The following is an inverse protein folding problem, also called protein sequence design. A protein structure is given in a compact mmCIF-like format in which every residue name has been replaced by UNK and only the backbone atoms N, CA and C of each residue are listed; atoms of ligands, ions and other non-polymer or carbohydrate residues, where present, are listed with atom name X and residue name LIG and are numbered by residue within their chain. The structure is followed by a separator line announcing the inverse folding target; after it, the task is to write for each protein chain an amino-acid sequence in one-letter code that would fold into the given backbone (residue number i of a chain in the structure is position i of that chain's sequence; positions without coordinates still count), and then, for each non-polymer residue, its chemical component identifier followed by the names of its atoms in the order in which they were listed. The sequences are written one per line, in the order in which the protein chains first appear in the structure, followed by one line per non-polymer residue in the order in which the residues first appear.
data_IF_987469024672
#
_entry.id   IF_987469024672
#
_cell.length_a   1.000
_cell.length_b   1.000
_cell.length_c   1.000
_cell.angle_alpha   90.00
_cell.angle_beta   90.00
_cell.angle_gamma   90.00
#
_symmetry.space_group_name_H-M   'P 1'
#
loop_
_entity.id
_entity.type
_entity.pdbx_description
1 polymer ?
#
# COMPACT_ATOMS: atom_id res chain seq x y z
N UNK A 1 -31.70 -6.26 -2.95
CA UNK A 1 -29.92 -7.09 -2.98
C UNK A 1 -30.20 -8.43 -2.50
N UNK A 2 -29.24 -9.55 -2.95
CA UNK A 2 -29.27 -10.70 -1.72
C UNK A 2 -28.08 -10.55 -0.87
N UNK A 3 -27.76 -11.34 -0.42
CA UNK A 3 -26.37 -11.11 0.57
C UNK A 3 -25.59 -11.84 0.01
N UNK A 4 -25.33 -12.11 -1.29
CA UNK A 4 -24.08 -12.07 -2.24
C UNK A 4 -24.14 -10.41 -2.98
N UNK A 5 -24.64 -9.68 -3.25
CA UNK A 5 -24.67 -8.34 -3.65
C UNK A 5 -24.38 -7.52 -2.57
N UNK A 6 -25.03 -7.68 -1.40
CA UNK A 6 -24.04 -7.04 -0.12
C UNK A 6 -22.33 -7.49 -0.19
N UNK A 7 -21.83 -8.48 -0.20
CA UNK A 7 -20.74 -8.85 -0.18
C UNK A 7 -19.49 -8.39 -0.84
N UNK A 8 -20.16 -8.24 -2.48
CA UNK A 8 -19.49 -7.70 -3.82
C UNK A 8 -19.63 -6.43 -3.63
N UNK A 9 -19.86 -5.75 -3.01
CA UNK A 9 -20.56 -4.33 -2.67
C UNK A 9 -19.52 -3.73 -1.63
N UNK A 10 -19.64 -4.38 -0.19
CA UNK A 10 -18.48 -4.60 0.21
C UNK A 10 -17.16 -4.23 -0.18
N UNK A 11 -16.80 -5.72 -0.57
CA UNK A 11 -15.52 -5.55 -1.48
C UNK A 11 -14.84 -4.45 -2.35
N UNK A 12 -16.04 -3.99 -2.93
CA UNK A 12 -15.35 -2.71 -3.97
C UNK A 12 -15.44 -1.22 -3.40
N UNK A 13 -16.11 -1.43 -2.40
CA UNK A 13 -16.05 0.04 -1.30
C UNK A 13 -14.68 -0.06 -0.48
N UNK A 14 -14.42 -1.48 0.08
CA UNK A 14 -13.42 -1.77 0.71
C UNK A 14 -12.02 -1.34 -0.30
N UNK A 15 -11.83 -1.97 -1.51
CA UNK A 15 -10.72 -1.78 -2.46
C UNK A 15 -10.93 -0.17 -2.70
N UNK A 16 -12.15 0.54 -3.25
CA UNK A 16 -11.93 1.92 -3.52
C UNK A 16 -11.16 2.75 -2.23
N UNK A 17 -11.84 2.68 -1.28
CA UNK A 17 -11.28 2.91 0.09
C UNK A 17 -9.52 2.65 0.15
N UNK A 18 -9.30 2.08 0.42
CA UNK A 18 -8.25 0.91 0.14
C UNK A 18 -7.48 1.66 -0.92
N UNK A 19 -7.25 1.48 -2.15
CA UNK A 19 -6.94 2.66 -2.70
C UNK A 19 -6.58 3.80 -3.09
N UNK A 20 -7.31 4.86 -2.56
CA UNK A 20 -7.19 6.20 -2.31
C UNK A 20 -6.89 6.79 -1.14
N UNK A 21 -6.68 5.75 0.10
CA UNK A 21 -5.52 5.57 0.96
C UNK A 21 -4.20 5.28 0.51
N UNK A 22 -4.09 4.44 -0.25
CA UNK A 22 -2.69 4.02 -0.69
C UNK A 22 -2.19 5.30 -1.99
N UNK A 23 -3.16 5.45 -2.81
CA UNK A 23 -2.34 6.88 -3.62
C UNK A 23 -2.53 8.08 -2.93
N UNK A 24 -2.37 8.29 -1.65
CA UNK A 24 -2.11 9.11 -0.68
C UNK A 24 -0.85 8.91 -0.43
N UNK A 25 -0.90 8.18 0.02
CA UNK A 25 0.52 7.47 0.23
C UNK A 25 1.58 7.17 -0.70
N UNK A 26 0.98 6.95 -1.70
CA UNK A 26 2.56 6.86 -2.91
C UNK A 26 2.47 8.49 -3.76
N UNK A 27 1.22 9.30 -3.56
CA UNK A 27 1.18 10.85 -3.60
C UNK A 27 2.84 11.06 -2.86
N UNK A 28 2.71 11.28 -1.12
CA UNK A 28 4.00 11.48 -0.01
C UNK A 28 5.08 10.74 -1.07
N UNK A 29 5.61 9.70 -1.39
CA UNK A 29 6.62 9.55 -1.69
C UNK A 29 7.01 10.22 -2.79
N UNK A 30 6.73 10.71 -3.93
CA UNK A 30 7.22 12.10 -4.94
C UNK A 30 6.86 13.38 -4.26
N UNK A 31 6.24 13.90 -3.30
CA UNK A 31 6.50 14.99 -2.67
C UNK A 31 7.83 15.04 -2.34
N UNK A 32 7.86 14.11 -1.22
CA UNK A 32 9.21 14.09 0.24
C UNK A 32 10.29 13.99 -0.85
N UNK A 33 10.36 13.47 -2.00
CA UNK A 33 11.89 13.58 -2.68
C UNK A 33 11.94 14.50 -3.34
N UNK A 34 11.03 15.76 -3.16
CA UNK A 34 11.71 17.00 -3.72
C UNK A 34 11.11 18.21 -2.72
N UNK A 35 11.44 17.56 -1.15
CA UNK A 35 11.32 18.44 -0.37
C UNK A 35 12.83 18.95 -0.03
N UNK A 36 13.11 19.60 0.39
CA UNK A 36 14.29 19.89 1.68
C UNK A 36 14.50 20.39 2.62
N UNK A 37 12.97 21.05 3.70
CA UNK A 37 12.76 21.58 4.92
C UNK A 37 12.48 19.75 6.12
N UNK A 38 13.59 19.54 6.56
CA UNK A 38 12.87 18.14 7.67
C UNK A 38 12.09 18.20 8.24
N UNK A 39 11.48 19.47 8.43
CA UNK A 39 9.75 19.53 9.22
C UNK A 39 8.55 19.62 8.36
N UNK A 40 9.05 19.92 7.34
CA UNK A 40 7.95 19.68 5.85
C UNK A 40 7.73 17.59 5.45
N UNK A 41 9.18 17.67 5.42
CA UNK A 41 9.19 16.06 5.13
C UNK A 41 9.01 15.13 6.24
N UNK A 42 8.95 14.90 8.01
CA UNK A 42 8.43 14.50 8.59
C UNK A 42 6.61 14.45 8.17
N UNK A 43 6.42 15.96 8.05
CA UNK A 43 4.85 16.19 8.25
C UNK A 43 4.23 15.42 6.85
N UNK A 44 5.08 15.07 5.71
CA UNK A 44 4.52 14.38 4.81
C UNK A 44 4.28 12.87 5.29
N UNK A 45 5.32 12.50 5.56
CA UNK A 45 6.01 11.39 6.28
C UNK A 45 4.54 10.57 6.95
N UNK A 46 4.28 11.27 8.29
CA UNK A 46 2.94 11.34 9.33
C UNK A 46 1.73 11.35 8.12
N UNK A 47 1.73 12.13 7.22
CA UNK A 47 0.36 11.58 6.47
C UNK A 47 0.62 10.43 5.78
N UNK A 48 1.56 10.25 5.13
CA UNK A 48 1.84 9.01 4.79
C UNK A 48 1.53 7.67 5.69
N UNK A 49 2.26 7.41 6.51
CA UNK A 49 1.98 6.22 7.90
C UNK A 49 0.51 6.05 7.84
N UNK A 50 -0.40 7.72 8.27
CA UNK A 50 -1.90 7.30 8.73
C UNK A 50 -2.31 6.78 7.47
N UNK A 51 -2.22 7.45 5.98
CA UNK A 51 -2.66 6.61 5.16
C UNK A 51 -2.55 5.10 4.90
N UNK A 52 -1.02 4.72 4.72
CA UNK A 52 -1.61 3.16 4.73
C UNK A 52 -1.53 2.23 5.92
N UNK A 53 -2.15 3.09 6.98
CA UNK A 53 -2.63 1.95 7.97
C UNK A 53 -3.92 2.20 7.64
N UNK A 54 -4.99 2.81 6.84
CA UNK A 54 -5.82 2.97 6.33
C UNK A 54 -6.11 2.05 5.15
N UNK A 55 -5.25 1.96 4.22
CA UNK A 55 -5.05 1.48 3.45
C UNK A 55 -4.88 -0.37 3.70
N UNK A 56 -3.90 -0.36 4.62
CA UNK A 56 -3.92 -1.47 5.12
C UNK A 56 -5.29 -2.37 5.36
N UNK A 57 -5.62 -1.77 5.94
CA UNK A 57 -7.47 -2.18 7.02
C UNK A 57 -8.33 -2.06 5.69
N UNK A 58 -8.41 -1.48 4.90
CA UNK A 58 -8.98 -1.53 3.49
C UNK A 58 -8.82 -2.72 2.58
N UNK A 59 -7.60 -3.11 2.67
CA UNK A 59 -6.90 -4.53 1.74
C UNK A 59 -7.47 -5.51 2.34
N UNK A 60 -6.89 -5.35 3.54
CA UNK A 60 -7.81 -6.45 4.39
C UNK A 60 -9.30 -7.10 4.44
N UNK A 61 -10.17 -6.14 4.64
CA UNK A 61 -11.28 -6.23 4.32
C UNK A 61 -12.14 -6.54 2.78
N UNK A 62 -10.88 -5.81 1.75
CA UNK A 62 -10.95 -6.32 0.70
C UNK A 62 -10.68 -7.83 0.08
N UNK A 63 -9.98 -8.19 0.89
CA UNK A 63 -9.00 -9.53 0.70
C UNK A 63 -10.35 -10.44 1.59
N UNK A 64 -10.80 -10.28 2.58
CA UNK A 64 -11.77 -11.22 3.29
C UNK A 64 -13.16 -11.15 2.54
N UNK A 65 -13.83 -10.06 1.99
CA UNK A 65 -15.04 -9.69 1.57
C UNK A 65 -14.74 -10.86 -0.41
N UNK A 66 -13.78 -10.06 -0.63
CA UNK A 66 -13.39 -11.31 -1.99
C UNK A 66 -13.33 -12.56 -1.91
N UNK A 67 -12.56 -13.17 -0.74
CA UNK A 67 -13.08 -14.34 -0.63
C UNK A 67 -14.33 -15.05 -0.70
N UNK A 68 -15.02 -14.05 0.31
CA UNK A 68 -16.26 -14.63 0.94
C UNK A 68 -17.14 -14.81 -0.57
N UNK A 69 -17.33 -13.21 -1.55
CA UNK A 69 -17.83 -13.78 -2.49
C UNK A 69 -17.29 -14.71 -3.88
N UNK A 70 -16.48 -14.99 -4.06
CA UNK A 70 -15.36 -15.71 -4.41
C UNK A 70 -15.95 -17.52 -4.45
N UNK A 71 -16.47 -17.66 -2.58
CA UNK A 71 -16.91 -19.23 -2.33
C UNK A 71 -18.45 -19.36 -2.09
N UNK A 72 -19.22 -17.95 -1.68
CA UNK A 72 -20.50 -18.22 -2.32
C UNK A 72 -21.02 -17.81 -3.97
N UNK A 73 -20.10 -17.08 -4.74
CA UNK A 73 -20.45 -17.74 -5.92
C UNK A 73 -19.59 -18.78 -7.12
N UNK A 74 -19.30 -19.58 -5.99
CA UNK A 74 -18.98 -20.75 -6.57
C UNK A 74 -17.31 -20.48 -7.60
N UNK A 75 -16.78 -19.51 -7.63
CA UNK A 75 -15.79 -19.04 -8.36
C UNK A 75 -14.58 -19.71 -8.08
N UNK A 76 -14.30 -20.63 -7.17
CA UNK A 76 -12.96 -20.97 -6.79
C UNK A 76 -13.11 -22.38 -7.53
N UNK A 77 -13.98 -22.84 -8.43
CA UNK A 77 -13.93 -24.34 -9.47
C UNK A 77 -13.62 -22.67 -10.82
N UNK A 78 -12.86 -21.78 -10.92
CA UNK A 78 -12.17 -20.87 -11.83
C UNK A 78 -11.21 -21.06 -12.12
N UNK A 79 -9.92 -20.44 -12.71
CA UNK A 79 -8.47 -20.43 -12.91
C UNK A 79 -8.05 -18.24 -12.59
N UNK A 80 -9.21 -17.96 -12.71
CA UNK A 80 -9.37 -16.54 -12.74
C UNK A 80 -8.75 -15.85 -11.21
N UNK A 81 -9.77 -15.90 -10.79
CA UNK A 81 -9.29 -16.04 -8.64
C UNK A 81 -8.27 -16.33 -8.30
N UNK A 82 -7.60 -17.42 -8.45
CA UNK A 82 -6.33 -17.99 -8.39
C UNK A 82 -5.22 -17.08 -8.72
N UNK A 83 -5.61 -16.60 -10.24
CA UNK A 83 -4.14 -15.69 -10.84
C UNK A 83 -4.17 -13.94 -9.95
N UNK A 84 -5.69 -13.76 -9.68
CA UNK A 84 -5.84 -12.73 -8.97
C UNK A 84 -4.94 -12.48 -7.52
N UNK A 85 -5.25 -13.65 -6.91
CA UNK A 85 -4.87 -13.98 -5.49
C UNK A 85 -3.22 -13.53 -5.87
N UNK A 86 -2.05 -14.53 -6.84
CA UNK A 86 -1.14 -14.47 -7.29
C UNK A 86 -0.55 -12.71 -7.71
N UNK A 87 -1.45 -12.25 -8.57
CA UNK A 87 -0.84 -11.29 -8.69
C UNK A 87 -1.01 -10.10 -7.14
N UNK A 88 -1.83 -10.04 -6.66
CA UNK A 88 -2.31 -9.19 -5.60
C UNK A 88 -1.36 -9.71 -4.75
N UNK A 89 -0.61 -10.65 -4.20
CA UNK A 89 0.71 -11.23 -3.76
C UNK A 89 1.97 -10.93 -4.23
N UNK A 90 2.03 -10.73 -5.71
CA UNK A 90 3.78 -10.27 -6.42
C UNK A 90 3.49 -8.38 -5.88
N UNK A 91 2.12 -7.93 -6.33
CA UNK A 91 2.17 -6.98 -6.11
C UNK A 91 2.51 -6.61 -4.44
N UNK A 92 2.16 -6.57 -3.82
CA UNK A 92 1.84 -6.60 -2.12
C UNK A 92 3.49 -6.60 -2.20
N UNK A 93 4.19 -8.02 -2.27
CA UNK A 93 5.33 -8.59 -1.76
C UNK A 93 6.35 -7.51 -2.46
N UNK A 94 6.50 -6.94 -3.84
CA UNK A 94 7.06 -5.81 -4.07
C UNK A 94 6.74 -4.23 -3.80
N UNK A 95 6.01 -3.98 -3.18
CA UNK A 95 5.46 -2.98 -2.48
C UNK A 95 6.92 -2.71 -0.93
N UNK A 96 7.04 -3.89 -0.50
CA UNK A 96 7.81 -3.60 1.15
C UNK A 96 9.25 -3.08 0.07
N UNK A 97 10.01 -3.96 -0.73
CA UNK A 97 11.35 -3.40 -0.77
C UNK A 97 11.22 -2.43 -1.63
N UNK A 98 10.91 -1.70 -2.57
CA UNK A 98 10.42 -0.44 -3.27
C UNK A 98 10.16 0.52 -2.61
N UNK A 99 8.93 0.59 -1.54
CA UNK A 99 8.81 1.89 -1.05
C UNK A 99 9.00 1.78 0.52
N UNK A 100 8.59 0.46 1.10
CA UNK A 100 8.39 -0.26 2.32
C UNK A 100 9.92 0.45 2.84
N UNK A 101 10.69 -0.14 2.86
CA UNK A 101 12.22 -0.01 3.24
C UNK A 101 12.92 1.16 2.87
N UNK A 102 12.72 1.80 1.78
CA UNK A 102 13.26 3.15 1.41
C UNK A 102 12.62 4.55 2.50
N UNK A 103 11.70 4.42 2.53
CA UNK A 103 10.32 5.21 3.46
C UNK A 103 10.59 5.06 4.74
N UNK A 104 10.58 3.70 5.32
CA UNK A 104 11.45 3.67 6.75
C UNK A 104 12.65 3.91 6.85
N UNK A 105 13.70 4.19 5.99
CA UNK A 105 15.14 4.50 6.11
C UNK A 105 14.94 5.94 6.30
N UNK A 106 13.80 6.62 5.56
CA UNK A 106 14.49 8.16 5.73
C UNK A 106 13.20 8.58 6.83
N UNK A 107 12.61 7.88 7.42
CA UNK A 107 11.66 8.00 8.79
C UNK A 107 13.00 7.95 9.63
N UNK A 108 13.98 7.11 9.56
CA UNK A 108 14.64 6.53 10.84
C UNK A 108 15.71 8.08 10.35
N UNK A 109 15.87 8.20 9.53
CA UNK A 109 17.11 9.64 9.17
C UNK A 109 16.63 10.69 10.15
N UNK A 110 15.40 10.92 9.84
CA UNK A 110 14.57 11.94 10.35
C UNK A 110 14.23 11.97 12.22
N UNK A 111 14.48 10.87 12.33
CA UNK A 111 14.45 10.56 13.64
C UNK A 111 13.09 10.29 14.47
N UNK A 112 12.16 9.48 13.20
CA UNK A 112 10.78 9.22 13.45
C UNK A 112 10.74 7.78 14.13
N UNK A 113 9.48 7.34 14.38
CA UNK A 113 9.38 5.95 14.38
C UNK A 113 8.77 5.25 13.27
N UNK A 114 8.99 4.07 13.20
CA UNK A 114 8.62 2.97 12.37
C UNK A 114 7.71 2.49 13.16
N UNK A 115 6.94 1.50 12.05
CA UNK A 115 6.41 0.24 12.26
C UNK A 115 7.56 -0.91 12.73
N UNK A 116 7.23 -1.53 13.68
CA UNK A 116 7.96 -2.39 14.31
C UNK A 116 9.15 -1.93 15.68
N UNK A 117 9.35 -0.68 15.49
CA UNK A 117 9.97 -0.41 16.77
C UNK A 117 8.87 -0.61 18.21
N UNK A 118 9.33 -0.65 19.00
CA UNK A 118 8.80 -1.28 20.52
C UNK A 118 8.17 -0.08 21.00
N UNK A 119 6.41 -0.35 21.56
CA UNK A 119 5.95 0.89 22.29
C UNK A 119 6.58 1.05 23.65
N UNK A 120 7.74 2.15 23.75
CA UNK A 120 8.73 2.32 24.85
C UNK A 120 9.95 2.48 24.55
N UNK A 121 10.34 2.12 23.17
CA UNK A 121 11.69 2.50 22.78
C UNK A 121 11.95 4.06 23.01
N UNK A 122 13.20 4.83 23.51
CA UNK A 122 13.22 6.12 23.62
C UNK A 122 13.43 6.47 21.99
N UNK A 123 13.11 7.90 22.38
CA UNK A 123 12.76 8.37 20.85
C UNK A 123 14.59 8.34 20.24
N UNK A 124 14.47 8.81 18.91
CA UNK A 124 15.71 8.32 18.22
C UNK A 124 16.40 9.23 17.71
N UNK A 125 17.52 9.99 17.65
CA UNK A 125 18.37 11.13 17.42
C UNK A 125 18.00 11.31 16.13
N UNK A 126 17.88 12.48 15.51
CA UNK A 126 17.82 12.89 13.82
C UNK A 126 18.77 12.58 13.71
N UNK A 127 19.49 11.63 12.10
CA UNK A 127 20.60 11.88 11.84
C UNK A 127 21.02 13.17 10.96
N UNK A 128 22.54 12.54 10.38
CA UNK A 128 22.58 13.81 9.43
C UNK A 128 22.20 14.22 8.57
N UNK A 129 22.42 15.08 7.89
CA UNK A 129 22.33 15.93 6.49
C UNK A 129 22.24 14.72 5.47
N UNK A 130 24.06 14.19 5.44
CA UNK A 130 23.82 13.17 4.51
C UNK A 130 23.74 12.50 4.50
N UNK A 131 22.97 11.78 5.86
CA UNK A 131 21.80 10.14 6.04
C UNK A 131 20.59 11.02 5.41
N UNK A 132 19.89 11.60 5.52
CA UNK A 132 18.50 12.11 5.33
C UNK A 132 18.80 12.08 3.65
N UNK A 133 19.72 12.90 3.14
CA UNK A 133 20.22 12.84 1.62
C UNK A 133 20.44 11.52 0.75
N UNK A 134 21.05 10.70 1.84
CA UNK A 134 21.48 9.52 1.20
C UNK A 134 20.32 8.03 1.29
N UNK A 135 19.21 8.52 2.03
CA UNK A 135 18.09 8.00 2.40
C UNK A 135 16.68 8.21 1.06
N UNK A 136 17.04 9.74 1.07
CA UNK A 136 15.92 10.55 0.07
C UNK A 136 16.38 9.95 -1.26
N UNK A 137 17.73 9.63 -1.75
CA UNK A 137 18.36 9.55 -2.64
C UNK A 137 17.98 7.59 -3.45
N UNK A 138 17.62 6.79 -2.59
CA UNK A 138 17.20 5.77 -2.78
C UNK A 138 15.52 5.57 -3.09
N UNK A 139 14.69 6.74 -2.37
CA UNK A 139 13.33 6.62 -3.18
C UNK A 139 13.21 6.95 -4.55
N UNK A 140 12.55 5.76 -4.72
CA UNK A 140 12.64 5.73 -6.51
C UNK A 140 10.66 5.68 -6.68
N UNK A 141 9.77 6.88 -6.73
CA UNK A 141 8.48 6.57 -6.20
C UNK A 141 7.95 5.95 -8.01
N UNK A 142 8.75 6.19 -8.61
CA UNK A 142 8.00 5.69 -10.04
C UNK A 142 7.58 4.06 -10.41
N UNK A 143 8.61 3.15 -9.49
CA UNK A 143 8.61 1.95 -9.75
C UNK A 143 7.56 1.22 -8.57
N UNK A 144 7.34 1.74 -7.53
CA UNK A 144 6.24 0.77 -6.90
C UNK A 144 4.69 1.92 -7.59
N UNK A 145 4.68 3.12 -8.11
CA UNK A 145 3.51 3.60 -8.58
C UNK A 145 3.13 2.78 -9.69
N UNK A 146 4.51 2.66 -10.79
CA UNK A 146 4.14 1.82 -12.19
C UNK A 146 3.62 0.28 -12.06
N UNK A 147 3.77 -0.60 -11.27
CA UNK A 147 3.48 -1.34 -10.47
C UNK A 147 2.33 -1.82 -10.00
N UNK A 148 1.72 -0.53 -8.51
CA UNK A 148 0.44 -0.29 -8.84
C UNK A 148 0.19 -0.30 -9.40
N UNK A 149 -0.10 0.60 -10.41
CA UNK A 149 -1.21 1.09 -11.71
C UNK A 149 -1.12 -0.18 -12.45
N UNK A 150 -0.52 -1.24 -12.61
CA UNK A 150 -0.60 -2.28 -13.68
C UNK A 150 -1.13 -3.31 -12.88
N UNK A 151 -1.12 -3.63 -11.67
CA UNK A 151 -1.04 -4.69 -11.11
C UNK A 151 -2.94 -4.27 -10.51
N UNK A 152 -3.48 -3.22 -10.44
CA UNK A 152 -4.52 -3.02 -10.41
C UNK A 152 -5.50 -3.08 -11.66
N UNK A 153 -4.91 -2.24 -12.95
CA UNK A 153 -5.48 -2.83 -14.08
C UNK A 153 -5.81 -4.41 -14.33
N UNK A 154 -4.37 -5.41 -13.97
CA UNK A 154 -4.70 -6.72 -14.17
C UNK A 154 -5.39 -6.91 -13.41
N UNK A 155 -5.73 -6.63 -11.95
CA UNK A 155 -6.81 -7.41 -11.26
C UNK A 155 -8.01 -6.44 -11.76
N UNK A 156 -8.17 -5.55 -12.24
CA UNK A 156 -9.55 -5.18 -12.62
C UNK A 156 -10.12 -6.02 -13.58
N UNK A 157 -8.94 -6.15 -14.31
CA UNK A 157 -9.63 -7.31 -16.22
C UNK A 157 -10.04 -8.70 -15.39
N UNK A 158 -9.15 -9.11 -14.31
CA UNK A 158 -9.41 -10.29 -14.21
C UNK A 158 -11.00 -10.89 -13.67
N UNK A 159 -11.01 -9.40 -12.13
CA UNK A 159 -12.30 -9.67 -11.71
C UNK A 159 -13.87 -8.87 -12.53
N UNK A 160 -13.89 -8.20 -13.94
CA UNK A 160 -14.57 -8.11 -14.83
C UNK A 160 -14.85 -9.32 -16.25
N UNK A 161 -13.60 -9.24 -16.61
CA UNK A 161 -13.70 -10.18 -17.56
C UNK A 161 -13.62 -11.24 -17.27
N UNK A 162 -13.54 -12.16 -15.93
CA UNK A 162 -13.73 -13.51 -15.67
C UNK A 162 -12.89 -14.65 -16.84
N UNK A 163 -11.32 -14.13 -17.37
CA UNK A 163 -11.41 -14.92 -18.85
C UNK A 163 -11.12 -16.51 -18.50
N UNK A 164 -11.33 -16.97 -17.96
CA UNK A 164 -11.36 -18.50 -17.86
C UNK A 164 -11.64 -19.20 -16.26
#
# INVERSE_FOLDING_TARGET
MDLYGWVVFGHVVAVILGLGAHGASAFAMFRVRRETDRSRMAAILEVSSSSLMVASIGLLVAIVLGIIAAVMGGHFSRFWPWAAIIVLVIVIGSMTPLAGIPMNNLRRALGMTVQGDKKGDPPRDAGTDEEVATALARIRPELPAGIGVVGVGILTWLMEAKPF
#
